data_IF_746983831803
#
_entry.id   IF_746983831803
#
_cell.length_a   1.000
_cell.length_b   1.000
_cell.length_c   1.000
_cell.angle_alpha   90.00
_cell.angle_beta   90.00
_cell.angle_gamma   90.00
#
_symmetry.space_group_name_H-M   'P 1'
#
loop_
_entity.id
_entity.type
_entity.pdbx_description
1 polymer ?
#
# COMPACT_ATOMS: atom_id res chain seq x y z
N UNK A 1 -5.34 0.69 6.58
CA UNK A 1 -3.66 0.49 6.91
C UNK A 1 -3.43 1.22 5.88
N UNK A 2 -2.58 2.14 5.69
CA UNK A 2 -1.74 2.38 4.71
C UNK A 2 -0.71 1.74 4.14
N UNK A 3 -0.34 1.04 2.68
CA UNK A 3 0.37 0.40 2.06
C UNK A 3 0.78 0.88 0.83
N UNK A 4 1.69 0.48 0.07
CA UNK A 4 2.48 0.43 -0.76
C UNK A 4 2.42 -0.92 -1.74
N UNK A 5 2.13 -0.79 -2.84
CA UNK A 5 1.77 -1.92 -4.06
C UNK A 5 3.40 -2.41 -4.47
N UNK A 6 3.61 -3.54 -4.10
CA UNK A 6 4.98 -3.69 -4.93
C UNK A 6 5.36 -4.82 -5.90
N UNK A 7 4.22 -5.44 -6.33
CA UNK A 7 3.88 -6.08 -7.69
C UNK A 7 3.02 -5.58 -8.03
N UNK A 8 2.75 -5.07 -9.41
CA UNK A 8 1.14 -5.24 -10.43
C UNK A 8 0.27 -5.80 -9.87
N UNK A 9 -1.26 -5.55 -10.26
CA UNK A 9 -2.01 -6.54 -10.39
C UNK A 9 -3.31 -5.89 -11.27
N UNK A 10 -3.52 -6.66 -12.19
CA UNK A 10 -4.60 -6.40 -13.20
C UNK A 10 -5.80 -7.04 -12.95
N UNK A 11 -7.23 -6.26 -12.62
CA UNK A 11 -8.52 -7.02 -12.84
C UNK A 11 -8.38 -7.82 -13.37
N UNK A 12 -8.77 -9.15 -13.12
CA UNK A 12 -9.28 -10.40 -13.70
C UNK A 12 -10.33 -10.23 -14.87
N UNK A 13 -11.37 -9.71 -14.25
CA UNK A 13 -12.61 -9.84 -14.51
C UNK A 13 -12.81 -8.21 -14.80
N UNK A 14 -13.77 -7.90 -16.24
CA UNK A 14 -14.14 -6.84 -16.79
C UNK A 14 -15.68 -6.62 -16.09
N UNK A 15 -16.32 -7.20 -15.91
CA UNK A 15 -17.61 -7.58 -15.45
C UNK A 15 -17.44 -8.49 -13.89
N UNK A 16 -17.27 -7.53 -12.89
CA UNK A 16 -17.13 -8.51 -11.71
C UNK A 16 -18.14 -8.74 -11.25
N UNK A 17 -19.18 -9.84 -9.96
CA UNK A 17 -19.94 -10.16 -9.78
C UNK A 17 -20.76 -8.74 -8.89
N UNK A 18 -21.20 -8.40 -8.81
CA UNK A 18 -22.21 -7.42 -7.80
C UNK A 18 -23.73 -7.75 -7.08
N UNK A 19 -23.35 -7.80 -5.36
CA UNK A 19 -24.75 -8.53 -4.77
C UNK A 19 -25.07 -7.80 -4.06
N UNK A 20 -26.91 -7.89 -3.74
CA UNK A 20 -26.86 -7.31 -2.72
C UNK A 20 -27.41 -8.03 -1.37
N UNK A 21 -27.63 -7.40 -0.20
CA UNK A 21 -27.90 -8.79 0.75
C UNK A 21 -29.23 -9.41 0.20
N UNK A 22 -29.54 -10.29 0.29
CA UNK A 22 -30.74 -11.50 0.01
C UNK A 22 -30.45 -12.13 -1.29
N UNK A 23 -29.23 -11.91 -2.26
CA UNK A 23 -29.67 -12.28 -3.41
C UNK A 23 -28.93 -13.80 -3.36
N UNK A 24 -30.06 -14.59 -4.13
CA UNK A 24 -29.96 -15.55 -4.51
C UNK A 24 -28.13 -16.32 -5.25
N UNK A 25 -27.54 -17.26 -4.87
CA UNK A 25 -26.64 -17.55 -5.06
C UNK A 25 -26.56 -19.02 -6.04
N UNK A 26 -25.81 -19.75 -7.15
CA UNK A 26 -25.44 -20.65 -7.53
C UNK A 26 -23.93 -21.01 -7.03
N UNK A 27 -23.55 -22.06 -6.47
CA UNK A 27 -22.30 -21.88 -5.42
C UNK A 27 -21.49 -22.89 -6.51
N UNK A 28 -20.24 -22.95 -6.92
CA UNK A 28 -19.25 -23.70 -7.67
C UNK A 28 -17.71 -23.72 -6.85
N UNK A 29 -17.03 -24.39 -7.71
CA UNK A 29 -15.92 -24.49 -6.55
C UNK A 29 -15.53 -23.81 -5.67
N UNK A 30 -14.41 -24.28 -4.83
CA UNK A 30 -13.70 -23.39 -3.75
C UNK A 30 -12.99 -23.10 -4.43
N UNK A 31 -12.13 -22.04 -3.95
CA UNK A 31 -10.55 -21.63 -4.53
C UNK A 31 -9.40 -22.47 -3.45
N UNK A 32 -8.63 -23.40 -4.46
CA UNK A 32 -7.39 -24.29 -3.27
C UNK A 32 -6.56 -23.21 -3.51
N UNK A 33 -5.79 -21.99 -4.15
CA UNK A 33 -4.87 -21.23 -3.85
C UNK A 33 -5.23 -20.39 -2.97
N UNK A 34 -6.42 -19.83 -2.64
CA UNK A 34 -6.80 -18.99 -1.86
C UNK A 34 -8.39 -19.40 -0.57
N UNK A 35 -8.09 -20.95 0.15
CA UNK A 35 -8.69 -21.25 1.07
C UNK A 35 -9.56 -19.78 1.63
N UNK A 36 -11.10 -20.49 1.64
CA UNK A 36 -11.85 -19.41 2.40
C UNK A 36 -13.06 -18.79 1.12
N UNK A 37 -12.40 -18.91 -0.37
CA UNK A 37 -13.24 -18.08 -1.46
C UNK A 37 -14.09 -19.44 -1.95
N UNK A 38 -15.21 -18.46 -2.49
CA UNK A 38 -15.95 -20.03 -3.80
C UNK A 38 -16.13 -19.17 -4.68
N UNK A 39 -16.42 -19.67 -6.01
CA UNK A 39 -16.93 -19.62 -6.77
C UNK A 39 -18.43 -19.68 -7.24
N UNK A 40 -18.98 -17.99 -6.80
CA UNK A 40 -20.59 -18.16 -7.46
C UNK A 40 -21.56 -17.84 -8.36
N UNK A 41 -22.01 -17.81 -8.99
CA UNK A 41 -23.12 -17.00 -9.61
C UNK A 41 -24.77 -16.75 -8.93
N UNK A 42 -25.06 -15.08 -9.21
CA UNK A 42 -26.03 -14.15 -8.55
C UNK A 42 -27.25 -14.69 -9.83
N UNK A 43 -28.21 -15.27 -8.94
CA UNK A 43 -29.44 -15.34 -9.72
C UNK A 43 -29.75 -14.58 -10.36
N UNK A 44 -29.84 -13.59 -9.94
CA UNK A 44 -30.44 -11.94 -10.44
C UNK A 44 -29.77 -11.68 -11.34
N UNK A 45 -29.08 -12.15 -11.34
CA UNK A 45 -27.80 -11.01 -12.54
C UNK A 45 -27.27 -11.82 -13.70
N UNK A 46 -27.34 -13.28 -13.43
CA UNK A 46 -26.32 -14.21 -13.29
C UNK A 46 -24.92 -13.74 -14.22
N UNK A 47 -24.13 -13.13 -13.27
CA UNK A 47 -23.08 -12.77 -13.05
C UNK A 47 -22.29 -13.78 -12.12
N UNK A 48 -20.95 -13.84 -12.26
CA UNK A 48 -20.42 -14.63 -11.58
C UNK A 48 -18.72 -14.16 -11.05
N UNK A 49 -18.50 -14.73 -10.34
CA UNK A 49 -16.96 -13.95 -9.55
C UNK A 49 -16.51 -15.00 -8.33
N UNK A 50 -15.35 -14.74 -7.48
CA UNK A 50 -15.11 -14.99 -6.28
C UNK A 50 -15.69 -14.45 -5.14
N UNK A 51 -16.26 -15.05 -4.46
CA UNK A 51 -17.03 -14.39 -3.16
C UNK A 51 -16.57 -14.96 -1.60
N UNK A 52 -16.21 -14.20 -0.70
CA UNK A 52 -15.41 -15.18 0.44
C UNK A 52 -16.72 -16.31 1.44
N UNK A 53 -15.92 -17.20 1.32
CA UNK A 53 -17.42 -18.36 1.67
C UNK A 53 -18.20 -17.80 3.12
N UNK A 54 -17.58 -16.56 3.96
CA UNK A 54 -18.32 -16.02 5.33
C UNK A 54 -18.99 -15.66 4.53
N UNK A 55 -19.85 -14.45 3.52
CA UNK A 55 -20.88 -14.05 2.81
C UNK A 55 -21.37 -14.89 2.19
N UNK A 56 -21.85 -16.23 2.74
CA UNK A 56 -22.47 -16.99 2.10
C UNK A 56 -23.42 -17.32 3.22
N UNK A 57 -24.81 -17.26 3.67
CA UNK A 57 -25.47 -18.05 4.14
C UNK A 57 -26.74 -19.00 3.39
N UNK A 58 -27.34 -19.84 4.17
CA UNK A 58 -28.33 -20.70 3.55
C UNK A 58 -29.34 -20.30 4.63
N UNK A 59 -30.37 -19.84 3.55
CA UNK A 59 -32.08 -19.54 3.80
C UNK A 59 -33.14 -20.31 3.21
N UNK A 60 -33.30 -21.22 3.90
CA UNK A 60 -34.74 -22.28 3.41
C UNK A 60 -34.35 -23.06 2.01
N UNK A 61 -32.74 -23.87 2.77
CA UNK A 61 -32.14 -24.38 2.11
C UNK A 61 -31.54 -23.91 1.03
N UNK A 62 -31.46 -22.43 0.54
CA UNK A 62 -30.94 -21.62 -0.75
C UNK A 62 -29.55 -21.04 -0.30
N UNK A 63 -28.45 -20.68 -0.76
CA UNK A 63 -27.38 -19.96 -0.84
C UNK A 63 -27.67 -18.84 -0.74
N UNK A 64 -27.58 -17.84 0.19
CA UNK A 64 -27.73 -16.63 -0.13
C UNK A 64 -26.91 -15.15 0.12
N UNK A 65 -26.38 -14.45 -0.91
CA UNK A 65 -25.65 -13.44 -0.20
C UNK A 65 -26.30 -12.52 1.02
N UNK A 66 -25.13 -13.04 2.35
CA UNK A 66 -25.39 -12.32 3.82
C UNK A 66 -25.28 -11.13 4.05
N UNK A 67 -24.84 -10.06 3.04
CA UNK A 67 -24.29 -8.90 2.74
C UNK A 67 -24.07 -8.21 1.63
N UNK A 68 -24.27 -6.92 1.23
CA UNK A 68 -23.75 -6.44 -0.21
C UNK A 68 -22.34 -6.84 -0.17
N UNK A 69 -22.00 -7.19 -1.45
CA UNK A 69 -20.67 -7.26 -2.33
C UNK A 69 -20.03 -6.74 -3.62
N UNK A 70 -19.04 -6.71 -3.84
CA UNK A 70 -18.59 -6.37 -4.73
C UNK A 70 -17.28 -7.23 -4.87
N UNK A 71 -17.13 -8.22 -6.14
CA UNK A 71 -16.00 -8.84 -6.54
C UNK A 71 -15.15 -8.31 -7.55
N UNK A 72 -15.66 -6.72 -7.57
CA UNK A 72 -14.09 -5.39 -8.18
C UNK A 72 -12.98 -5.66 -7.70
N UNK A 73 -11.92 -5.78 -8.51
CA UNK A 73 -10.61 -5.86 -8.31
C UNK A 73 -9.90 -4.41 -8.58
N UNK A 74 -8.77 -4.09 -8.40
CA UNK A 74 -7.87 -2.84 -8.83
C UNK A 74 -7.21 -3.34 -9.49
N UNK A 75 -6.91 -2.26 -10.65
CA UNK A 75 -5.63 -2.13 -11.24
C UNK A 75 -4.63 -1.26 -10.83
N UNK A 76 -3.20 -1.69 -10.54
CA UNK A 76 -2.27 -1.32 -9.78
C UNK A 76 -0.64 -1.46 -10.21
N UNK A 77 -0.13 -0.54 -9.92
CA UNK A 77 1.85 -0.50 -10.61
C UNK A 77 2.27 -0.63 -9.10
N UNK A 78 3.88 -1.05 -9.32
CA UNK A 78 4.33 -0.99 -7.72
C UNK A 78 4.90 0.48 -7.85
N UNK A 79 4.92 1.28 -6.35
CA UNK A 79 4.96 2.12 -6.39
C UNK A 79 3.80 2.71 -5.68
N UNK A 80 2.28 2.28 -6.42
CA UNK A 80 1.36 3.10 -5.94
C UNK A 80 1.01 2.92 -4.54
N UNK A 81 0.24 4.40 -3.71
CA UNK A 81 -0.32 3.98 -2.45
C UNK A 81 -1.41 3.42 -2.21
N UNK A 82 -2.04 2.97 -1.59
CA UNK A 82 -3.45 2.22 -1.29
C UNK A 82 -3.78 2.79 0.40
N UNK A 83 -4.88 2.78 0.70
CA UNK A 83 -5.33 2.49 1.93
C UNK A 83 -6.26 0.72 2.23
N UNK A 84 -5.65 -0.02 2.66
CA UNK A 84 -6.45 -0.98 3.14
C UNK A 84 -7.72 -1.18 3.77
N UNK A 85 -8.75 -1.31 3.13
CA UNK A 85 -10.13 -0.80 4.11
C UNK A 85 -10.14 -2.64 5.22
N UNK A 86 -10.46 -3.21 3.91
CA UNK A 86 -10.44 -4.65 4.94
C UNK A 86 -9.97 -5.59 3.85
N UNK A 87 -9.60 -6.93 4.57
CA UNK A 87 -8.67 -7.97 4.87
C UNK A 87 -9.58 -9.48 5.49
N UNK A 88 -9.44 -9.93 3.65
CA UNK A 88 -10.17 -11.34 3.67
C UNK A 88 -9.53 -12.52 3.07
N UNK A 89 -9.13 -13.53 3.67
CA UNK A 89 -8.25 -14.64 3.41
C UNK A 89 -7.68 -14.55 1.86
N UNK A 90 -6.49 -13.79 2.59
CA UNK A 90 -4.99 -13.44 1.49
C UNK A 90 -5.59 -12.15 0.74
N UNK A 91 -6.55 -11.64 0.33
CA UNK A 91 -6.71 -10.44 -0.27
C UNK A 91 -7.13 -9.08 0.25
N UNK A 92 -6.42 -7.93 0.26
CA UNK A 92 -7.07 -6.59 1.18
C UNK A 92 -8.62 -5.95 -0.30
N UNK A 93 -8.98 -5.28 0.16
CA UNK A 93 -10.12 -4.63 0.21
C UNK A 93 -9.44 -3.34 -0.03
N UNK A 94 -9.32 -2.35 -1.01
CA UNK A 94 -8.53 -1.34 -1.08
C UNK A 94 -8.94 -0.44 -1.74
N UNK A 95 -8.55 1.05 -1.43
CA UNK A 95 -8.81 2.44 -2.27
C UNK A 95 -7.65 3.21 -2.13
N UNK A 96 -7.51 3.22 -3.92
CA UNK A 96 -6.82 4.13 -4.34
C UNK A 96 -6.33 5.35 -3.84
N UNK A 97 -5.55 6.60 -4.41
CA UNK A 97 -5.81 7.85 -3.99
C UNK A 97 -7.39 8.75 -4.73
N UNK A 98 -7.20 7.92 -6.30
CA UNK A 98 -8.29 8.50 -6.99
C UNK A 98 -9.78 8.05 -6.93
N UNK A 99 -9.50 7.33 -5.74
CA UNK A 99 -10.91 7.13 -4.75
C UNK A 99 -11.48 6.09 -5.34
N UNK A 100 -10.81 5.20 -6.50
CA UNK A 100 -11.20 4.10 -6.92
C UNK A 100 -10.60 3.07 -5.66
N UNK A 101 -11.87 1.49 -5.75
CA UNK A 101 -11.84 0.75 -4.56
C UNK A 101 -12.06 -0.71 -5.29
N UNK A 102 -11.26 -1.39 -5.00
CA UNK A 102 -11.20 -3.23 -5.21
C UNK A 102 -10.32 -3.78 -4.65
N UNK A 103 -10.79 -5.53 -5.02
CA UNK A 103 -9.97 -5.95 -4.59
C UNK A 103 -8.58 -5.97 -4.93
N UNK A 104 -7.40 -6.53 -3.77
CA UNK A 104 -5.85 -7.21 -4.69
C UNK A 104 -5.17 -8.11 -3.85
N UNK A 105 -4.23 -9.04 -4.29
CA UNK A 105 -3.60 -9.61 -3.77
C UNK A 105 -3.05 -9.58 -2.34
N UNK A 106 -3.20 -10.03 -1.00
CA UNK A 106 -2.35 -9.32 0.13
C UNK A 106 -0.65 -9.20 -0.28
N UNK A 107 -0.15 -10.39 -1.17
CA UNK A 107 1.33 -10.39 -1.51
C UNK A 107 1.77 -9.68 -2.28
N UNK A 108 0.78 -8.41 -2.73
CA UNK A 108 1.71 -7.81 -3.75
C UNK A 108 1.75 -6.12 -3.21
N UNK A 109 1.50 -5.95 -1.59
CA UNK A 109 1.85 -5.21 -1.11
C UNK A 109 2.74 -5.27 0.34
N UNK A 110 3.00 -4.00 0.81
CA UNK A 110 4.13 -3.96 2.07
C UNK A 110 3.61 -2.85 2.74
N UNK A 111 3.62 -2.91 4.03
CA UNK A 111 3.19 -1.68 4.72
C UNK A 111 3.86 -0.98 5.04
N UNK A 112 2.93 0.73 4.93
CA UNK A 112 3.89 1.71 4.70
C UNK A 112 4.04 1.87 6.30
N UNK A 113 5.36 2.54 6.87
CA UNK A 113 6.90 3.43 5.99
C UNK A 113 7.70 2.50 6.18
N UNK A 114 7.59 1.07 5.51
CA UNK A 114 8.74 0.37 5.19
C UNK A 114 9.93 0.48 4.34
N UNK A 115 9.55 1.72 3.67
CA UNK A 115 10.42 2.28 2.43
C UNK A 115 10.92 3.71 3.18
N UNK A 116 10.77 4.22 4.19
CA UNK A 116 11.47 5.36 5.22
C UNK A 116 12.98 5.35 5.42
N UNK A 117 13.22 3.88 5.92
CA UNK A 117 14.21 3.58 6.78
C UNK A 117 15.63 3.05 5.42
N UNK A 118 15.49 2.80 4.16
CA UNK A 118 16.48 3.26 3.43
C UNK A 118 16.80 4.50 2.76
N UNK A 119 15.81 5.43 2.83
CA UNK A 119 15.89 7.31 2.14
C UNK A 119 16.96 8.16 2.99
N UNK A 120 16.09 8.26 4.23
CA UNK A 120 16.55 8.72 5.15
C UNK A 120 18.07 8.46 5.78
N UNK A 121 18.83 7.71 5.60
CA UNK A 121 20.15 7.32 5.54
C UNK A 121 20.94 7.61 4.59
N UNK A 122 20.66 8.50 3.30
CA UNK A 122 21.46 8.63 1.99
C UNK A 122 21.81 10.45 2.58
N UNK A 123 20.09 11.07 2.66
CA UNK A 123 20.36 12.28 3.05
C UNK A 123 21.12 12.63 4.31
N UNK A 124 21.48 11.93 5.34
CA UNK A 124 22.11 12.53 6.58
C UNK A 124 23.31 12.43 6.35
N UNK A 125 24.16 11.39 5.26
CA UNK A 125 25.54 11.28 5.30
C UNK A 125 25.90 12.06 4.48
N UNK A 126 25.03 12.74 3.69
CA UNK A 126 25.57 13.98 2.67
C UNK A 126 25.34 15.45 3.43
N UNK A 127 24.89 15.67 4.13
CA UNK A 127 24.39 16.92 4.91
C UNK A 127 25.72 17.19 5.97
N UNK A 128 25.89 15.86 6.33
CA UNK A 128 27.45 15.88 7.75
C UNK A 128 28.84 16.11 6.97
N UNK A 129 28.52 15.61 5.79
CA UNK A 129 29.85 16.36 4.88
C UNK A 129 29.67 17.55 4.09
N UNK A 130 28.39 17.76 4.31
CA UNK A 130 28.30 19.34 3.82
C UNK A 130 28.71 20.38 4.69
N UNK A 131 28.24 20.41 5.89
CA UNK A 131 28.77 20.89 7.10
C UNK A 131 30.08 20.88 7.51
N UNK A 132 31.02 19.62 7.49
CA UNK A 132 32.35 19.69 7.57
C UNK A 132 32.71 20.32 6.68
N UNK A 133 33.10 20.20 5.44
CA UNK A 133 33.35 21.25 4.26
C UNK A 133 33.19 22.71 4.87
N UNK A 134 31.91 22.98 5.34
CA UNK A 134 31.42 24.71 5.35
C UNK A 134 32.22 25.39 6.73
N UNK A 135 32.26 24.36 7.79
CA UNK A 135 33.18 24.85 8.94
C UNK A 135 34.61 24.42 8.62
N UNK A 136 35.44 24.24 8.01
CA UNK A 136 36.53 24.15 7.42
C UNK A 136 37.03 25.54 7.12
N UNK A 137 35.97 25.71 6.35
CA UNK A 137 36.01 27.59 5.37
C UNK A 137 35.72 28.74 6.50
N UNK A 138 34.76 28.74 7.47
CA UNK A 138 34.90 29.77 8.69
C UNK A 138 36.39 29.55 9.76
N UNK A 139 37.01 28.48 9.85
CA UNK A 139 37.89 28.28 10.98
C UNK A 139 39.11 28.64 10.02
N UNK A 140 39.06 29.04 9.06
CA UNK A 140 40.29 29.51 7.84
C UNK A 140 40.25 31.31 8.31
N UNK A 141 38.82 31.94 8.67
CA UNK A 141 39.28 32.95 8.23
C UNK A 141 39.15 34.37 9.36
N UNK A 142 39.43 33.41 10.78
CA UNK A 142 39.53 33.95 12.16
C UNK A 142 41.10 34.08 12.47
N UNK A 143 41.76 33.79 12.02
CA UNK A 143 43.72 33.81 12.30
C UNK A 143 44.08 34.85 11.15
N UNK A 144 43.43 35.56 10.66
CA UNK A 144 44.24 36.98 10.02
C UNK A 144 43.79 38.37 10.87
N UNK A 145 44.10 38.46 12.02
CA UNK A 145 43.48 39.96 12.24
C UNK A 145 44.63 39.85 13.68
N UNK A 146 45.42 40.84 13.40
CA UNK A 146 46.64 41.87 14.38
C UNK A 146 47.08 41.06 15.50
N UNK A 147 48.36 41.13 15.28
CA UNK A 147 49.16 42.29 16.39
C UNK A 147 50.76 42.54 15.92
N UNK A 148 50.67 43.39 14.75
CA UNK A 148 51.99 44.20 15.15
C UNK A 148 52.72 45.44 15.97
N UNK A 149 53.06 45.04 16.59
CA UNK A 149 53.68 46.08 17.84
C UNK A 149 55.22 45.21 18.44
N UNK A 150 56.26 45.73 17.37
CA UNK A 150 57.34 46.97 18.01
C UNK A 150 58.16 46.92 18.75
N UNK A 151 59.14 46.02 18.77
CA UNK A 151 60.61 46.24 19.30
C UNK A 151 60.95 47.85 19.22
N UNK A 152 61.85 47.59 20.30
CA UNK A 152 63.02 48.86 20.21
C UNK A 152 63.28 50.05 21.52
N UNK A 153 63.67 49.79 22.35
CA UNK A 153 64.90 50.48 23.35
C UNK A 153 64.74 51.01 24.60
N UNK A 154 65.17 50.74 25.27
CA UNK A 154 66.00 51.31 26.64
C UNK A 154 67.76 51.30 26.33
N UNK A 155 68.19 52.18 26.82
CA UNK A 155 69.79 52.68 26.85
C UNK A 155 70.28 51.81 27.50
#
# INVERSE_FOLDING_TARGET
>A
MKAIVTQAWQATYADPIELNMGDELTLGRRDSEYPGWVWAACVRTGKSGWVPETLVQMKDELPVARRAYSGRELNVQPGDVITVIDTLFGWHWAQLKSGVVGWLPANHVAAWPAMRMRAERRSDAEDDEALAGQLQRLTRFASSGQANRGNELRA
#
